data_IF_018990906173
#
_entry.id   IF_018990906173
#
_cell.length_a   1.000
_cell.length_b   1.000
_cell.length_c   1.000
_cell.angle_alpha   90.00
_cell.angle_beta   90.00
_cell.angle_gamma   90.00
#
_symmetry.space_group_name_H-M   'P 1'
#
loop_
_entity.id
_entity.type
_entity.pdbx_description
1 polymer ?
#
# COMPACT_ATOMS: atom_id res chain seq x y z
N UNK A 1 10.08 -41.62 7.67
CA UNK A 1 9.77 -40.22 6.27
C UNK A 1 8.97 -39.11 7.45
N UNK A 2 10.05 -38.38 7.95
CA UNK A 2 9.73 -36.66 8.67
C UNK A 2 9.57 -36.05 7.19
N UNK A 3 9.09 -35.45 6.97
CA UNK A 3 8.60 -34.33 6.04
C UNK A 3 8.45 -32.93 6.74
N UNK A 4 9.97 -32.35 6.64
CA UNK A 4 9.90 -30.79 7.72
C UNK A 4 9.11 -29.59 7.38
N UNK A 5 8.60 -29.52 8.06
CA UNK A 5 7.36 -28.19 8.42
C UNK A 5 7.95 -27.50 8.50
N UNK A 6 9.43 -26.96 8.39
CA UNK A 6 10.23 -25.76 9.00
C UNK A 6 10.01 -24.72 7.80
N UNK A 7 10.14 -24.53 6.66
CA UNK A 7 9.88 -23.43 5.80
C UNK A 7 9.20 -22.40 5.43
N UNK A 8 7.14 -23.13 6.25
CA UNK A 8 6.29 -22.18 6.08
C UNK A 8 6.23 -21.21 7.38
N UNK A 9 6.90 -21.77 8.57
CA UNK A 9 7.04 -20.83 10.23
C UNK A 9 7.98 -19.73 9.73
N UNK A 10 9.05 -19.83 8.77
CA UNK A 10 9.93 -19.12 8.72
C UNK A 10 9.42 -17.37 7.56
N UNK A 11 8.85 -17.77 6.73
CA UNK A 11 7.91 -16.65 5.81
C UNK A 11 7.13 -15.90 6.67
N UNK A 12 5.97 -16.15 7.57
CA UNK A 12 5.40 -15.54 8.49
C UNK A 12 6.11 -14.73 9.68
N UNK A 13 7.37 -15.10 9.91
CA UNK A 13 7.95 -14.31 10.88
C UNK A 13 8.80 -13.14 10.20
N UNK A 14 9.23 -12.77 9.11
CA UNK A 14 10.22 -12.16 8.04
C UNK A 14 9.27 -11.00 7.80
N UNK A 15 7.72 -11.27 7.21
CA UNK A 15 7.43 -10.05 7.30
C UNK A 15 7.08 -9.07 8.72
N UNK A 16 7.57 -9.41 9.82
CA UNK A 16 7.43 -8.75 11.16
C UNK A 16 8.47 -7.92 11.10
N UNK A 17 9.74 -7.76 10.76
CA UNK A 17 10.60 -6.53 11.41
C UNK A 17 10.36 -5.32 11.10
N UNK A 18 9.69 -4.65 12.36
CA UNK A 18 9.58 -3.16 12.40
C UNK A 18 10.90 -2.72 12.33
N UNK A 19 11.08 -1.53 11.99
CA UNK A 19 12.26 -1.22 12.16
C UNK A 19 12.54 -0.98 14.07
N UNK A 20 13.40 -1.81 14.33
CA UNK A 20 14.21 -0.71 16.05
C UNK A 20 15.36 0.75 14.85
N UNK A 21 14.06 1.46 15.02
CA UNK A 21 15.01 2.97 15.42
C UNK A 21 15.64 2.97 16.65
N UNK A 22 17.31 3.10 16.25
CA UNK A 22 18.29 3.47 17.17
C UNK A 22 17.89 4.63 17.64
N UNK A 23 17.55 4.60 19.27
CA UNK A 23 17.64 6.29 19.73
C UNK A 23 18.74 6.98 19.66
N UNK A 24 19.36 7.47 19.01
CA UNK A 24 20.03 8.59 19.12
C UNK A 24 19.55 9.85 18.99
N UNK A 25 19.91 10.85 19.59
CA UNK A 25 19.32 12.88 19.75
C UNK A 25 19.97 13.23 18.78
N UNK A 26 19.27 13.74 17.37
CA UNK A 26 19.29 14.62 16.60
C UNK A 26 18.19 15.50 16.45
N UNK A 27 18.80 17.20 16.68
CA UNK A 27 18.28 18.14 16.84
C UNK A 27 17.42 18.43 16.23
N UNK A 28 16.17 19.27 16.44
CA UNK A 28 14.99 19.85 15.70
C UNK A 28 15.06 19.98 14.26
N UNK A 29 14.22 19.54 13.63
CA UNK A 29 13.65 19.82 11.89
C UNK A 29 12.27 19.18 11.91
N UNK A 30 11.77 20.36 11.54
CA UNK A 30 10.39 20.14 11.41
C UNK A 30 9.75 18.92 10.41
N UNK A 31 8.65 17.98 11.31
CA UNK A 31 7.66 17.40 10.38
C UNK A 31 6.98 17.59 9.63
N UNK A 32 6.86 17.42 8.30
CA UNK A 32 6.20 17.66 7.44
C UNK A 32 5.13 16.80 7.22
N UNK A 33 4.11 16.83 7.52
CA UNK A 33 2.42 16.04 7.58
C UNK A 33 2.46 16.96 5.65
N UNK A 34 2.19 16.11 5.50
CA UNK A 34 1.32 15.77 3.94
C UNK A 34 -0.06 16.11 4.27
N UNK A 35 -0.37 17.09 4.08
CA UNK A 35 -1.50 17.72 4.05
C UNK A 35 -2.00 18.27 2.49
N UNK A 36 -3.08 17.38 1.86
CA UNK A 36 -3.60 17.73 0.92
C UNK A 36 -4.05 19.21 1.01
N UNK A 37 -3.88 20.09 -0.26
CA UNK A 37 -4.86 21.20 -0.17
C UNK A 37 -4.85 21.73 -1.95
N UNK A 38 -6.02 21.87 -2.34
CA UNK A 38 -5.76 21.84 -3.38
C UNK A 38 -6.22 23.74 -4.13
N UNK A 39 -6.11 23.93 -5.19
CA UNK A 39 -6.52 25.08 -6.04
C UNK A 39 -6.08 26.20 -6.34
N UNK A 40 -5.07 26.86 -6.84
CA UNK A 40 -6.12 28.20 -7.75
C UNK A 40 -5.00 29.47 -7.85
N UNK A 41 -5.50 29.46 -9.43
CA UNK A 41 -5.44 30.90 -10.14
C UNK A 41 -3.97 31.72 -10.30
N UNK A 42 -4.07 31.46 -11.63
CA UNK A 42 -3.97 32.73 -12.72
C UNK A 42 -2.62 33.58 -12.73
N UNK A 43 -2.24 33.81 -13.81
CA UNK A 43 -1.74 35.19 -14.28
C UNK A 43 -0.41 35.28 -14.98
N UNK A 44 -0.11 35.31 -16.19
CA UNK A 44 -0.43 36.12 -17.12
C UNK A 44 1.37 36.47 -17.59
N UNK A 45 1.22 36.57 -19.00
CA UNK A 45 2.07 36.94 -19.89
C UNK A 45 3.85 38.01 -19.82
N UNK A 46 4.36 37.41 -20.25
CA UNK A 46 4.78 38.43 -21.79
C UNK A 46 5.92 37.81 -22.70
N UNK A 47 5.27 38.23 -23.91
CA UNK A 47 6.19 37.63 -25.12
C UNK A 47 7.96 38.48 -25.48
N UNK A 48 8.59 37.90 -26.15
CA UNK A 48 9.53 38.65 -27.04
C UNK A 48 9.96 37.41 -28.21
N UNK A 49 10.11 38.09 -28.98
CA UNK A 49 10.01 37.55 -31.20
C UNK A 49 11.57 37.37 -31.18
N UNK A 50 11.84 36.67 -31.89
CA UNK A 50 12.83 36.33 -33.05
C UNK A 50 14.49 37.54 -33.38
N UNK A 51 15.17 37.00 -34.45
CA UNK A 51 15.21 36.38 -35.69
C UNK A 51 16.12 35.57 -36.35
N UNK A 52 15.60 34.65 -37.57
CA UNK A 52 16.42 33.93 -38.13
C UNK A 52 17.61 34.64 -38.91
N UNK A 53 18.36 34.39 -39.57
CA UNK A 53 18.64 34.89 -40.84
C UNK A 53 19.37 33.74 -42.15
N UNK A 54 18.31 33.49 -42.89
CA UNK A 54 18.51 32.55 -43.95
C UNK A 54 19.43 31.99 -45.13
N UNK A 55 19.41 31.47 -45.07
CA UNK A 55 20.57 30.75 -46.59
C UNK A 55 22.05 30.01 -46.93
N UNK A 56 21.98 28.55 -47.41
CA UNK A 56 22.68 28.83 -48.29
C UNK A 56 22.27 26.83 -49.07
N UNK A 57 21.77 26.35 -50.00
CA UNK A 57 21.61 25.13 -50.39
C UNK A 57 22.86 24.97 -51.31
N UNK A 58 23.33 23.22 -50.81
CA UNK A 58 24.26 22.96 -51.51
C UNK A 58 23.44 21.17 -51.81
N UNK A 59 22.85 20.94 -53.09
CA UNK A 59 23.09 19.76 -53.56
C UNK A 59 23.43 18.47 -53.36
N UNK A 60 23.12 17.47 -52.74
CA UNK A 60 24.27 16.26 -53.17
C UNK A 60 23.54 14.81 -53.07
N UNK A 61 23.82 14.21 -54.04
CA UNK A 61 22.70 12.97 -54.43
C UNK A 61 22.27 12.12 -53.23
N UNK A 62 21.05 11.65 -53.64
CA UNK A 62 20.47 10.48 -52.85
C UNK A 62 21.35 8.95 -53.13
N UNK A 63 21.48 8.51 -51.87
CA UNK A 63 21.94 7.20 -51.59
C UNK A 63 20.63 7.23 -50.59
N UNK A 64 19.54 6.00 -50.68
CA UNK A 64 19.06 5.66 -50.32
C UNK A 64 19.53 4.62 -48.90
N UNK A 65 18.95 4.97 -47.53
CA UNK A 65 19.09 4.74 -47.20
C UNK A 65 17.96 3.49 -46.62
N UNK A 66 18.32 2.96 -45.88
CA UNK A 66 17.24 1.60 -45.03
C UNK A 66 15.92 2.28 -44.63
N UNK A 67 14.93 1.53 -44.96
CA UNK A 67 13.60 2.00 -43.96
C UNK A 67 13.84 2.28 -42.69
N UNK A 68 14.00 3.63 -42.24
CA UNK A 68 13.92 3.78 -40.59
C UNK A 68 13.14 2.51 -40.08
N UNK A 69 13.23 2.00 -38.95
CA UNK A 69 12.54 0.52 -38.32
C UNK A 69 11.90 1.80 -37.24
N UNK A 70 9.92 1.89 -37.61
CA UNK A 70 9.21 2.68 -36.97
C UNK A 70 9.77 1.97 -35.24
N UNK A 71 9.77 3.01 -34.51
CA UNK A 71 10.68 2.42 -33.30
C UNK A 71 8.87 1.85 -32.81
N UNK A 72 9.17 0.95 -31.88
CA UNK A 72 8.24 0.18 -31.56
C UNK A 72 7.63 1.23 -30.10
N UNK A 73 6.20 1.32 -30.23
CA UNK A 73 5.17 1.99 -28.97
C UNK A 73 6.28 2.10 -27.53
N UNK A 74 6.45 3.38 -27.55
CA UNK A 74 7.15 3.49 -25.51
C UNK A 74 6.19 2.36 -24.90
N UNK A 75 6.96 1.55 -24.29
CA UNK A 75 6.11 0.44 -23.62
C UNK A 75 5.90 1.69 -22.34
N UNK A 76 4.22 1.54 -21.98
CA UNK A 76 3.74 1.72 -20.64
C UNK A 76 4.77 1.67 -19.44
N UNK A 77 5.23 2.52 -18.80
CA UNK A 77 5.94 2.70 -17.46
C UNK A 77 4.93 2.87 -15.90
N UNK A 78 5.23 2.41 -15.00
CA UNK A 78 5.30 2.72 -13.61
C UNK A 78 6.22 3.68 -13.53
N UNK A 79 5.92 4.67 -12.31
CA UNK A 79 7.00 5.53 -11.90
C UNK A 79 7.26 5.55 -10.14
N UNK A 80 8.17 5.17 -9.96
CA UNK A 80 8.03 4.15 -8.17
C UNK A 80 9.10 5.07 -7.65
N UNK A 81 9.19 5.78 -6.44
CA UNK A 81 10.62 5.98 -5.65
C UNK A 81 10.57 4.98 -4.75
N UNK A 82 12.22 4.62 -4.78
CA UNK A 82 12.67 3.73 -3.94
C UNK A 82 13.02 4.76 -2.51
N UNK A 83 11.57 4.31 -1.58
CA UNK A 83 12.24 5.28 -0.27
C UNK A 83 13.48 4.85 0.37
N UNK A 84 14.30 3.99 0.47
CA UNK A 84 15.35 3.62 0.83
C UNK A 84 16.67 4.77 0.26
N UNK A 85 16.59 4.71 -1.39
CA UNK A 85 17.53 5.20 -2.01
C UNK A 85 16.96 6.74 -2.04
N UNK A 86 15.68 6.97 -2.88
CA UNK A 86 15.41 8.26 -3.03
C UNK A 86 15.16 8.51 -4.83
N UNK A 87 16.01 7.17 -5.14
CA UNK A 87 16.25 6.94 -6.70
C UNK A 87 14.29 6.78 -7.38
N UNK A 88 14.74 7.81 -8.46
CA UNK A 88 13.09 7.24 -9.36
C UNK A 88 13.21 5.78 -10.12
N UNK A 89 12.36 4.79 -10.13
CA UNK A 89 12.38 3.87 -11.17
C UNK A 89 11.31 4.04 -12.09
N UNK A 90 11.86 4.02 -13.49
CA UNK A 90 10.68 3.64 -14.65
C UNK A 90 10.25 2.15 -14.53
N UNK A 91 9.41 1.15 -14.31
CA UNK A 91 9.65 -0.02 -14.39
C UNK A 91 7.99 0.35 -15.57
N UNK A 92 8.57 -0.67 -16.23
CA UNK A 92 7.57 -1.49 -17.34
C UNK A 92 5.98 -2.00 -16.93
N UNK A 93 5.07 -2.10 -17.10
CA UNK A 93 3.28 -2.25 -16.10
C UNK A 93 3.60 -3.79 -15.75
N UNK A 94 4.05 -4.61 -16.54
CA UNK A 94 3.99 -6.16 -16.47
C UNK A 94 5.36 -6.20 -15.23
N UNK A 95 6.33 -5.93 -15.16
CA UNK A 95 7.20 -5.92 -14.10
C UNK A 95 7.36 -5.67 -12.72
N UNK A 96 6.43 -4.39 -13.13
CA UNK A 96 5.78 -3.47 -11.71
C UNK A 96 4.99 -4.66 -11.10
N UNK A 97 3.82 -5.68 -12.03
CA UNK A 97 2.39 -6.04 -11.47
C UNK A 97 3.62 -7.12 -10.98
N UNK A 98 4.37 -7.92 -11.08
CA UNK A 98 5.35 -9.16 -11.06
C UNK A 98 5.79 -8.91 -9.83
N UNK A 99 6.61 -7.60 -9.45
CA UNK A 99 7.51 -6.75 -8.28
C UNK A 99 6.70 -6.87 -7.40
N UNK A 100 5.30 -6.19 -8.18
CA UNK A 100 3.97 -5.74 -6.62
C UNK A 100 3.36 -7.08 -5.96
N UNK A 101 3.21 -8.05 -6.88
CA UNK A 101 1.84 -9.42 -6.33
C UNK A 101 3.59 -10.06 -5.57
N UNK A 102 4.62 -10.50 -6.12
CA UNK A 102 5.49 -10.72 -4.59
C UNK A 102 5.61 -10.59 -4.04
N UNK A 103 5.99 -9.09 -3.82
CA UNK A 103 5.86 -8.19 -2.79
C UNK A 103 5.04 -8.13 -1.49
N UNK A 104 3.84 -8.67 -2.07
CA UNK A 104 2.34 -8.70 -1.31
C UNK A 104 1.69 -10.01 -0.74
N UNK A 105 1.76 -11.04 -1.94
CA UNK A 105 1.17 -12.78 -1.66
C UNK A 105 2.21 -13.65 -1.97
N UNK A 106 1.95 -14.59 -1.40
CA UNK A 106 2.68 -15.98 -1.34
C UNK A 106 2.90 -16.54 -2.67
N UNK A 107 3.70 -16.80 -3.83
CA UNK A 107 4.04 -17.25 -4.81
C UNK A 107 2.48 -18.56 -4.61
N UNK A 108 2.54 -19.20 -3.63
CA UNK A 108 1.75 -20.36 -3.84
C UNK A 108 0.41 -20.54 -3.39
N UNK A 109 -0.26 -18.79 -3.13
CA UNK A 109 -1.82 -18.74 -3.61
C UNK A 109 -2.21 -18.94 -4.57
N UNK A 110 -3.75 -19.33 -4.42
CA UNK A 110 -4.36 -19.26 -6.14
C UNK A 110 -4.14 -18.55 -7.30
N UNK A 111 -4.35 -19.31 -8.65
CA UNK A 111 -4.04 -17.65 -9.53
C UNK A 111 -5.11 -16.41 -9.68
N UNK A 112 -6.62 -16.92 -9.07
CA UNK A 112 -7.35 -16.03 -9.21
C UNK A 112 -7.05 -14.65 -7.71
N UNK A 113 -6.07 -15.09 -7.02
CA UNK A 113 -5.52 -14.34 -6.03
C UNK A 113 -4.63 -12.99 -6.71
N UNK A 114 -3.71 -13.76 -6.88
CA UNK A 114 -2.70 -13.25 -7.92
C UNK A 114 -3.08 -12.30 -8.53
N UNK A 115 -3.88 -13.21 -9.89
CA UNK A 115 -4.59 -11.77 -10.89
C UNK A 115 -5.04 -10.50 -9.99
N UNK A 116 -5.88 -10.57 -9.21
CA UNK A 116 -6.79 -9.82 -8.52
C UNK A 116 -5.93 -8.74 -8.01
N UNK A 117 -4.69 -8.87 -7.34
CA UNK A 117 -3.55 -8.24 -6.52
C UNK A 117 -2.96 -7.49 -7.94
N UNK A 118 -2.60 -8.27 -8.80
CA UNK A 118 -1.85 -7.63 -9.66
C UNK A 118 -2.56 -6.50 -10.68
N UNK A 119 -4.08 -6.64 -10.92
CA UNK A 119 -5.27 -5.70 -11.22
C UNK A 119 -5.05 -4.96 -10.04
N UNK A 120 -5.01 -5.07 -8.78
CA UNK A 120 -5.40 -3.49 -8.24
C UNK A 120 -4.18 -3.00 -8.05
N UNK A 121 -3.01 -3.28 -7.84
CA UNK A 121 -1.90 -3.00 -7.42
C UNK A 121 -1.44 -2.12 -9.18
N UNK A 122 -1.78 -2.07 -10.25
CA UNK A 122 -2.06 -1.72 -11.68
C UNK A 122 -3.12 -0.65 -11.30
N UNK A 123 -4.05 -0.52 -10.76
CA UNK A 123 -5.39 0.55 -10.90
C UNK A 123 -5.17 1.96 -9.63
N UNK A 124 -3.90 0.98 -8.25
CA UNK A 124 -3.56 1.90 -7.83
C UNK A 124 -2.19 2.87 -8.37
N UNK A 125 -1.48 2.15 -9.13
CA UNK A 125 -0.11 3.02 -9.64
C UNK A 125 -1.04 4.03 -10.28
N UNK A 126 -1.94 3.84 -11.40
CA UNK A 126 -2.31 4.58 -12.55
C UNK A 126 -3.27 5.69 -11.72
N UNK A 127 -3.90 5.11 -10.48
CA UNK A 127 -4.60 6.61 -9.51
C UNK A 127 -3.95 7.54 -8.77
N UNK A 128 -2.39 6.78 -8.78
CA UNK A 128 -1.48 7.80 -7.74
C UNK A 128 -0.89 8.27 -9.06
N UNK A 129 -1.03 8.17 -10.48
CA UNK A 129 -0.48 9.24 -11.78
C UNK A 129 -1.30 10.34 -11.30
N UNK A 130 -2.41 10.22 -11.26
CA UNK A 130 -3.10 11.85 -11.12
C UNK A 130 -3.08 12.09 -10.41
N UNK A 131 -3.28 11.90 -8.84
CA UNK A 131 -3.39 12.18 -7.27
C UNK A 131 -2.44 12.32 -6.61
N UNK A 132 -0.85 11.93 -7.07
CA UNK A 132 0.07 12.29 -5.95
C UNK A 132 0.67 13.43 -6.04
N UNK A 133 1.40 14.31 -5.06
CA UNK A 133 2.62 15.14 -5.05
C UNK A 133 4.17 14.39 -6.12
N UNK A 134 3.94 14.37 -7.25
CA UNK A 134 4.98 14.19 -8.01
C UNK A 134 6.62 14.78 -8.11
N UNK A 135 6.42 16.33 -7.39
CA UNK A 135 7.25 17.07 -7.08
C UNK A 135 7.74 16.49 -5.76
N UNK A 136 7.23 16.01 -4.43
CA UNK A 136 7.91 15.81 -3.56
C UNK A 136 8.23 14.73 -3.69
N UNK A 137 8.07 13.82 -4.45
CA UNK A 137 8.35 12.10 -4.55
C UNK A 137 9.64 12.26 -6.13
N UNK A 138 10.51 13.59 -6.30
CA UNK A 138 11.04 13.70 -7.45
C UNK A 138 10.36 12.86 -8.88
N UNK A 139 9.15 13.55 -9.10
CA UNK A 139 8.69 12.90 -10.69
C UNK A 139 8.27 11.13 -10.26
N UNK A 140 7.96 10.73 -9.33
CA UNK A 140 7.47 9.77 -9.13
C UNK A 140 5.90 10.01 -8.40
N UNK A 141 5.52 8.39 -8.59
CA UNK A 141 3.58 8.68 -8.77
C UNK A 141 3.64 8.64 -7.46
N UNK A 142 4.47 6.96 -6.54
CA UNK A 142 4.17 7.02 -5.09
C UNK A 142 5.60 6.45 -4.56
N UNK A 143 5.50 5.73 -3.59
CA UNK A 143 7.20 5.75 -2.87
C UNK A 143 7.11 3.94 -2.56
N UNK A 144 7.64 3.31 -3.28
CA UNK A 144 7.96 1.66 -2.68
C UNK A 144 9.43 1.40 -2.34
N UNK A 145 9.18 0.20 -1.12
CA UNK A 145 10.71 0.04 -0.48
C UNK A 145 11.25 -1.55 -0.57
N UNK A 146 12.09 -1.54 -2.09
CA UNK A 146 12.63 -2.74 -2.32
C UNK A 146 13.46 -3.51 -1.45
N UNK A 147 14.16 -3.02 -1.13
CA UNK A 147 14.92 -3.61 0.20
C UNK A 147 14.29 -4.47 1.12
N UNK A 148 13.39 -3.55 1.83
CA UNK A 148 12.20 -3.93 2.60
C UNK A 148 11.39 -4.94 1.95
N UNK A 149 10.73 -5.06 0.63
CA UNK A 149 9.87 -6.04 -0.03
C UNK A 149 9.01 -5.48 0.60
N UNK A 150 8.77 -4.16 0.00
CA UNK A 150 7.29 -3.27 0.56
C UNK A 150 6.69 -2.58 -0.90
N UNK A 151 5.54 -2.83 -1.32
CA UNK A 151 5.05 -2.52 -2.40
C UNK A 151 5.43 -3.01 -3.79
N UNK A 152 6.97 -2.77 -3.96
CA UNK A 152 7.45 -3.76 -4.94
C UNK A 152 8.70 -4.56 -4.80
N UNK A 153 9.18 -5.28 -5.41
CA UNK A 153 10.29 -6.11 -5.42
C UNK A 153 10.92 -5.59 -6.82
N UNK A 154 12.26 -5.70 -6.88
CA UNK A 154 13.15 -5.61 -8.35
C UNK A 154 13.57 -6.84 -8.55
N UNK A 155 13.72 -6.88 -9.98
CA UNK A 155 14.52 -8.54 -10.48
C UNK A 155 15.61 -8.82 -9.87
N UNK A 156 16.59 -8.15 -9.26
CA UNK A 156 17.59 -8.58 -8.03
C UNK A 156 17.18 -8.98 -7.12
N UNK A 157 15.80 -8.28 -6.49
CA UNK A 157 15.28 -8.49 -4.98
C UNK A 157 14.57 -9.82 -5.72
N UNK A 158 13.92 -10.12 -6.45
CA UNK A 158 13.18 -10.79 -6.49
C UNK A 158 13.89 -12.72 -6.59
N UNK A 159 15.31 -12.27 -7.72
CA UNK A 159 16.06 -13.42 -7.77
C UNK A 159 16.96 -13.95 -6.45
N UNK A 160 17.30 -13.21 -5.32
CA UNK A 160 17.72 -12.98 -4.63
C UNK A 160 16.90 -13.75 -3.13
N UNK A 161 15.80 -13.11 -3.15
CA UNK A 161 14.12 -13.98 -2.46
C UNK A 161 14.00 -15.07 -2.70
N UNK A 162 14.00 -15.74 -4.33
CA UNK A 162 13.21 -16.92 -4.46
C UNK A 162 14.44 -17.94 -4.86
N UNK A 163 15.87 -17.57 -5.20
CA UNK A 163 16.91 -18.17 -5.17
C UNK A 163 16.91 -18.67 -6.69
N UNK A 164 17.18 -20.21 -6.17
CA UNK A 164 16.69 -21.23 -7.45
C UNK A 164 15.58 -21.88 -7.98
N UNK A 165 14.16 -21.16 -7.36
CA UNK A 165 12.77 -21.13 -7.72
C UNK A 165 12.50 -19.90 -8.86
N UNK A 166 13.51 -18.91 -8.61
CA UNK A 166 13.15 -17.54 -9.67
C UNK A 166 12.20 -17.65 -10.89
N UNK A 167 13.19 -18.43 -11.60
CA UNK A 167 12.75 -18.36 -12.99
C UNK A 167 11.25 -19.41 -12.66
N UNK A 168 11.16 -20.20 -12.27
CA UNK A 168 9.78 -21.19 -12.52
C UNK A 168 8.64 -19.92 -11.78
N UNK A 169 8.73 -18.81 -10.43
CA UNK A 169 7.93 -18.32 -10.10
C UNK A 169 8.07 -16.98 -10.95
N UNK A 170 8.53 -16.23 -11.52
CA UNK A 170 8.81 -15.29 -11.89
C UNK A 170 7.91 -16.07 -13.40
N UNK A 171 8.32 -16.87 -14.29
CA UNK A 171 7.29 -17.69 -15.17
C UNK A 171 5.50 -17.75 -15.19
N UNK A 172 5.21 -18.19 -13.62
CA UNK A 172 4.23 -18.40 -12.86
C UNK A 172 3.64 -16.99 -13.46
N UNK A 173 4.28 -16.19 -12.46
CA UNK A 173 3.28 -14.78 -12.31
C UNK A 173 3.38 -13.88 -13.89
N UNK A 174 4.21 -14.21 -14.52
CA UNK A 174 4.42 -13.47 -16.05
C UNK A 174 3.38 -14.30 -16.78
N UNK A 175 3.08 -15.29 -16.60
CA UNK A 175 1.95 -16.33 -17.38
C UNK A 175 0.69 -15.40 -17.21
N UNK A 176 0.51 -15.45 -15.32
CA UNK A 176 -1.18 -15.13 -14.75
C UNK A 176 -1.13 -13.44 -15.61
N UNK A 177 -0.24 -12.91 -15.41
CA UNK A 177 -0.47 -11.23 -15.45
C UNK A 177 -0.44 -10.38 -17.15
N UNK A 178 0.73 -11.11 -17.96
CA UNK A 178 0.90 -10.47 -19.21
C UNK A 178 -0.46 -10.49 -19.93
N UNK A 179 -1.68 -11.00 -19.35
CA UNK A 179 -2.62 -11.25 -19.95
C UNK A 179 -3.66 -9.89 -19.90
N UNK A 180 -3.09 -9.34 -18.79
CA UNK A 180 -4.06 -8.11 -17.62
C UNK A 180 -3.46 -7.28 -17.68
N UNK A 181 -2.21 -6.73 -18.02
CA UNK A 181 -1.56 -5.68 -18.39
C UNK A 181 -2.47 -4.24 -19.07
N UNK A 182 -3.46 -4.53 -19.65
CA UNK A 182 -4.21 -3.57 -20.09
C UNK A 182 -5.36 -3.33 -19.36
N UNK A 183 -5.55 -4.37 -18.08
CA UNK A 183 -7.06 -4.51 -17.35
C UNK A 183 -6.72 -3.69 -15.57
N UNK A 184 -7.72 -2.75 -15.98
CA UNK A 184 -7.71 -1.63 -14.79
C UNK A 184 -9.26 -1.79 -14.59
N UNK A 185 -9.04 -1.68 -12.58
CA UNK A 185 -10.15 -1.25 -11.88
C UNK A 185 -10.82 0.31 -12.66
N UNK A 186 -11.49 0.93 -12.82
CA UNK A 186 -12.14 2.27 -13.22
C UNK A 186 -13.37 2.56 -12.60
N UNK A 187 -13.76 3.50 -11.95
CA UNK A 187 -14.66 4.56 -11.32
C UNK A 187 -14.52 5.57 -12.48
N UNK A 188 -16.05 5.60 -12.42
CA UNK A 188 -16.48 6.68 -13.57
C UNK A 188 -15.52 7.14 -14.75
N UNK A 189 -15.14 5.82 -15.79
CA UNK A 189 -14.07 5.61 -16.22
C UNK A 189 -12.61 6.58 -15.87
N UNK A 190 -12.20 6.97 -14.80
CA UNK A 190 -11.15 6.68 -14.51
C UNK A 190 -10.72 5.84 -13.60
N UNK A 191 -9.06 5.52 -13.62
CA UNK A 191 -8.60 4.63 -12.91
C UNK A 191 -8.79 4.67 -10.82
N UNK A 192 -9.12 3.79 -10.37
CA UNK A 192 -9.64 3.57 -9.43
C UNK A 192 -8.65 3.28 -7.75
N UNK A 193 -8.39 3.97 -7.03
CA UNK A 193 -7.49 4.14 -5.79
C UNK A 193 -7.67 2.50 -5.03
N UNK A 194 -7.27 1.43 -5.71
CA UNK A 194 -7.46 0.33 -5.21
C UNK A 194 -6.98 -0.13 -4.58
N UNK A 195 -6.84 -0.01 -3.30
CA UNK A 195 -5.68 0.16 -2.34
C UNK A 195 -5.93 -1.69 -1.31
N UNK A 196 -5.24 -1.96 -0.71
CA UNK A 196 -5.09 -3.36 -0.30
C UNK A 196 -4.63 -3.53 1.27
N UNK A 197 -4.86 -4.17 1.97
CA UNK A 197 -4.12 -4.80 3.21
C UNK A 197 -4.38 -6.54 3.66
N UNK A 198 -3.53 -6.89 4.52
CA UNK A 198 -3.05 -8.06 4.90
C UNK A 198 -4.83 -8.71 5.17
N UNK A 199 -5.33 -8.39 6.20
CA UNK A 199 -5.86 -9.28 7.21
C UNK A 199 -6.92 -7.86 7.81
N UNK A 200 -8.27 -8.30 7.09
CA UNK A 200 -8.95 -7.03 7.77
C UNK A 200 -10.09 -7.75 9.32
N UNK A 201 -10.57 -7.05 10.24
CA UNK A 201 -11.48 -7.57 11.05
C UNK A 201 -12.27 -8.35 11.22
N UNK A 202 -12.83 -9.04 9.66
CA UNK A 202 -13.87 -9.68 9.24
C UNK A 202 -14.65 -8.86 8.22
N UNK A 203 -14.67 -7.39 8.32
CA UNK A 203 -15.47 -6.61 7.34
C UNK A 203 -14.24 -5.44 7.01
N UNK A 204 -14.15 -4.93 5.99
CA UNK A 204 -13.64 -3.67 5.41
C UNK A 204 -13.79 -2.45 5.99
N UNK A 205 -12.98 -1.55 5.85
CA UNK A 205 -13.27 -0.45 6.83
C UNK A 205 -13.30 1.07 5.56
N UNK A 206 -14.22 1.83 5.80
CA UNK A 206 -14.74 2.84 4.49
C UNK A 206 -13.43 3.80 5.12
N UNK A 207 -12.87 4.30 3.50
CA UNK A 207 -11.76 5.07 3.39
C UNK A 207 -11.68 6.68 4.27
N UNK A 208 -13.25 7.10 4.44
CA UNK A 208 -13.01 8.28 5.00
C UNK A 208 -12.71 8.48 6.34
N UNK A 209 -12.73 7.06 7.14
CA UNK A 209 -12.49 6.84 8.39
C UNK A 209 -10.83 6.18 8.77
N UNK A 210 -10.22 6.47 7.49
CA UNK A 210 -8.71 6.42 7.76
C UNK A 210 -8.14 7.38 7.10
N UNK A 211 -8.51 8.09 6.27
CA UNK A 211 -7.95 9.07 5.11
C UNK A 211 -8.83 10.55 4.80
N UNK A 212 -9.63 10.38 5.55
CA UNK A 212 -11.05 11.17 5.88
C UNK A 212 -11.40 12.14 4.16
N UNK A 213 -10.71 11.10 3.30
CA UNK A 213 -11.12 11.35 1.88
C UNK A 213 -12.70 9.60 1.78
N UNK A 214 -14.33 10.38 1.69
CA UNK A 214 -15.24 9.34 0.76
C UNK A 214 -14.67 9.52 -0.35
N UNK A 215 -14.45 7.69 -1.13
CA UNK A 215 -14.39 7.09 -2.10
C UNK A 215 -15.35 6.06 -2.44
N UNK A 216 -16.64 6.72 -2.95
CA UNK A 216 -17.84 5.32 -2.84
C UNK A 216 -17.82 4.33 -2.84
N UNK A 217 -16.49 3.47 -3.98
CA UNK A 217 -16.32 2.24 -3.78
C UNK A 217 -15.18 1.66 -3.27
N UNK A 218 -14.97 2.67 -2.38
CA UNK A 218 -14.07 2.16 -1.01
C UNK A 218 -15.03 2.20 0.34
N UNK A 219 -16.12 1.98 0.59
CA UNK A 219 -16.83 1.48 1.55
C UNK A 219 -16.76 0.21 2.30
N UNK A 220 -17.13 -0.44 3.62
CA UNK A 220 -16.58 -1.35 4.37
C UNK A 220 -17.44 -2.68 4.07
N UNK A 221 -16.90 -3.47 3.43
CA UNK A 221 -17.47 -4.69 2.95
C UNK A 221 -17.19 -5.85 3.55
N UNK A 222 -17.78 -7.04 3.97
CA UNK A 222 -18.54 -8.29 4.65
C UNK A 222 -16.87 -9.13 4.03
N UNK A 223 -16.07 -9.44 4.70
CA UNK A 223 -14.45 -10.33 5.20
C UNK A 223 -14.46 -11.45 5.93
N UNK A 224 -15.92 -11.77 6.28
CA UNK A 224 -15.70 -13.37 7.31
C UNK A 224 -14.55 -14.19 7.32
N UNK A 225 -14.30 -14.75 6.27
CA UNK A 225 -12.97 -15.71 6.15
C UNK A 225 -11.92 -15.40 6.22
N UNK A 226 -11.18 -13.43 6.64
CA UNK A 226 -10.31 -13.34 7.45
C UNK A 226 -10.08 -13.61 8.40
N UNK A 227 -11.25 -14.14 9.78
CA UNK A 227 -10.93 -14.61 11.13
C UNK A 227 -10.44 -15.69 10.82
N UNK A 228 -10.31 -16.67 10.19
CA UNK A 228 -9.49 -17.98 9.76
C UNK A 228 -8.32 -17.63 9.44
N UNK A 229 -8.06 -16.78 9.33
CA UNK A 229 -6.17 -16.45 8.82
C UNK A 229 -4.88 -16.81 9.56
N UNK A 230 -4.09 -17.04 9.59
CA UNK A 230 -3.35 -17.16 10.77
C UNK A 230 -3.01 -15.87 10.60
N UNK A 231 -2.76 -15.40 12.03
CA UNK A 231 -1.99 -14.49 12.42
C UNK A 231 -3.57 -13.02 12.14
N UNK A 232 -4.51 -13.47 12.09
CA UNK A 232 -5.60 -12.42 12.49
C UNK A 232 -6.11 -11.79 14.03
N UNK A 233 -5.29 -12.86 14.90
CA UNK A 233 -5.15 -12.01 16.54
C UNK A 233 -3.54 -11.74 17.03
N UNK A 234 -3.36 -10.68 17.58
CA UNK A 234 -1.98 -10.81 18.03
C UNK A 234 -2.25 -9.57 19.44
N UNK A 235 -1.75 -10.33 20.43
CA UNK A 235 -1.58 -9.39 21.92
C UNK A 235 0.34 -8.86 21.98
N UNK A 236 0.11 -8.10 22.42
CA UNK A 236 1.21 -7.16 22.71
C UNK A 236 1.29 -6.33 24.00
N UNK A 237 2.19 -7.10 25.11
CA UNK A 237 2.20 -6.55 25.96
C UNK A 237 3.11 -5.23 26.14
N UNK A 238 2.20 -4.35 27.25
CA UNK A 238 3.36 -2.96 27.72
C UNK A 238 3.30 -3.11 29.00
N UNK A 239 4.51 -2.62 29.61
CA UNK A 239 4.80 -2.48 31.12
C UNK A 239 3.93 -0.81 31.00
N UNK A 240 3.27 -0.33 32.62
CA UNK A 240 2.89 0.58 31.96
C UNK A 240 3.95 2.00 32.68
N UNK A 241 5.10 2.00 32.29
CA UNK A 241 6.04 3.19 32.21
C UNK A 241 6.34 2.73 30.48
N UNK A 242 6.30 1.81 29.92
CA UNK A 242 6.39 2.11 28.45
C UNK A 242 5.16 2.75 27.74
N UNK A 243 4.05 2.28 28.43
CA UNK A 243 2.57 2.58 27.61
C UNK A 243 2.84 3.94 28.25
N UNK A 244 3.17 4.69 29.54
CA UNK A 244 3.43 5.73 29.71
C UNK A 244 4.55 7.15 28.98
N UNK A 245 5.69 6.38 28.56
CA UNK A 245 6.41 7.03 27.68
C UNK A 245 6.26 7.24 26.18
N UNK A 246 5.44 6.30 25.77
CA UNK A 246 4.63 6.35 24.36
C UNK A 246 3.52 6.94 24.41
N UNK A 247 2.52 7.35 25.04
CA UNK A 247 1.48 8.26 25.13
C UNK A 247 2.18 9.98 25.50
N UNK A 248 2.83 9.99 26.72
CA UNK A 248 3.25 11.31 26.76
C UNK A 248 4.32 11.80 25.90
N UNK A 249 4.82 11.00 25.01
CA UNK A 249 5.71 11.61 23.71
C UNK A 249 5.01 11.45 22.73
N UNK A 250 4.30 10.73 22.09
CA UNK A 250 3.31 10.91 21.11
C UNK A 250 1.59 11.81 21.37
N UNK A 251 1.29 12.40 22.23
CA UNK A 251 -0.11 12.85 22.49
C UNK A 251 0.65 14.15 23.51
N UNK A 252 -0.01 15.46 22.99
CA UNK A 252 -0.04 16.44 24.08
C UNK A 252 -1.04 16.63 24.79
N UNK A 253 -0.97 16.83 26.18
CA UNK A 253 -1.94 17.48 26.78
C UNK A 253 -2.95 16.32 27.39
N UNK A 254 -2.68 15.29 26.93
CA UNK A 254 -2.89 13.82 28.14
C UNK A 254 -2.32 14.34 29.76
N UNK A 255 -3.53 14.06 30.27
CA UNK A 255 -3.53 13.69 31.82
C UNK A 255 -3.33 12.27 32.38
N UNK A 256 -1.78 12.18 32.51
CA UNK A 256 -1.20 10.58 33.02
C UNK A 256 -0.86 10.60 34.32
N UNK A 257 -1.57 11.45 34.78
CA UNK A 257 -0.66 11.90 36.71
C UNK A 257 -1.65 11.13 37.36
N UNK A 258 -2.62 10.16 37.00
CA UNK A 258 -3.57 9.11 37.89
C UNK A 258 -2.89 8.22 37.78
N UNK A 259 -3.73 7.31 38.80
CA UNK A 259 -3.54 5.74 38.62
C UNK A 259 -3.67 5.01 36.93
N UNK A 260 -2.25 4.24 36.60
CA UNK A 260 -2.49 3.64 35.78
C UNK A 260 -3.97 3.00 34.88
N UNK A 261 -4.64 2.71 36.08
CA UNK A 261 -6.28 2.15 35.95
C UNK A 261 -7.17 3.07 35.06
N UNK A 262 -6.79 4.62 35.35
CA UNK A 262 -7.69 5.20 34.95
C UNK A 262 -6.91 6.31 33.62
N UNK A 263 -6.18 5.76 33.24
CA UNK A 263 -5.29 6.16 31.78
C UNK A 263 -6.66 5.98 30.19
N UNK A 264 -7.16 4.52 30.47
CA UNK A 264 -8.17 4.50 29.18
C UNK A 264 -9.42 4.38 29.98
N UNK A 265 -10.40 4.75 28.91
CA UNK A 265 -11.63 5.10 29.27
C UNK A 265 -12.80 4.93 27.70
N UNK A 266 -13.85 5.62 27.79
CA UNK A 266 -14.76 5.09 26.50
C UNK A 266 -13.83 5.38 25.49
N UNK A 267 -14.58 3.93 24.72
CA UNK A 267 -13.63 3.43 23.47
C UNK A 267 -15.00 3.80 22.58
N UNK A 268 -15.30 4.45 21.43
CA UNK A 268 -16.11 4.09 20.41
C UNK A 268 -15.83 3.64 18.94
N UNK A 269 -16.40 2.32 18.84
CA UNK A 269 -16.26 2.14 17.31
C UNK A 269 -16.67 2.77 15.91
N UNK A 270 -16.15 2.27 14.71
CA UNK A 270 -16.71 2.85 13.52
C UNK A 270 -18.12 1.83 13.05
N UNK A 271 -18.65 1.24 12.08
CA UNK A 271 -19.50 0.74 11.78
C UNK A 271 -18.95 -0.83 11.49
N UNK A 272 -17.68 -0.68 10.93
CA UNK A 272 -16.86 -1.83 10.70
C UNK A 272 -16.32 -2.60 11.74
N UNK A 273 -16.52 -1.72 13.04
CA UNK A 273 -15.48 -2.38 14.18
C UNK A 273 -14.30 -2.14 14.62
N UNK A 274 -13.97 -0.92 13.79
CA UNK A 274 -12.62 -0.39 14.38
C UNK A 274 -12.66 0.22 15.04
N UNK A 275 -11.74 1.14 15.99
CA UNK A 275 -11.45 2.01 17.14
C UNK A 275 -11.35 3.66 16.57
N UNK A 276 -12.44 4.01 16.78
CA UNK A 276 -12.71 5.49 15.87
C UNK A 276 -11.98 6.07 16.34
N UNK A 277 -12.43 6.64 18.05
CA UNK A 277 -12.08 7.08 19.22
C UNK A 277 -11.62 6.31 20.34
N UNK A 278 -10.55 6.90 21.46
CA UNK A 278 -10.87 5.91 22.68
C UNK A 278 -10.43 7.50 23.42
N UNK A 279 -10.67 7.45 24.91
CA UNK A 279 -10.28 8.16 25.55
C UNK A 279 -9.22 7.88 26.47
N UNK A 280 -8.38 8.57 26.06
CA UNK A 280 -7.02 8.60 27.08
C UNK A 280 -6.79 9.86 28.11
N UNK A 281 -6.34 9.75 29.38
CA UNK A 281 -5.94 10.93 29.77
C UNK A 281 -7.24 11.48 29.47
N UNK A 282 -8.33 11.52 29.60
CA UNK A 282 -8.93 12.72 29.56
C UNK A 282 -9.03 13.00 28.06
N UNK A 283 -8.13 13.31 27.29
CA UNK A 283 -8.50 13.20 26.09
C UNK A 283 -9.11 12.34 25.09
N UNK A 284 -9.83 12.76 24.19
CA UNK A 284 -10.06 11.54 22.92
C UNK A 284 -8.92 11.33 21.65
N UNK A 285 -8.88 9.91 21.50
CA UNK A 285 -7.44 10.16 20.24
C UNK A 285 -8.31 9.24 19.54
N UNK A 286 -7.92 9.37 18.42
CA UNK A 286 -8.30 8.65 16.83
C UNK A 286 -7.75 7.05 17.26
N UNK A 287 -8.45 6.10 16.93
CA UNK A 287 -7.92 4.56 16.55
C UNK A 287 -6.74 4.56 15.62
N UNK A 288 -6.51 5.09 14.48
CA UNK A 288 -5.23 5.14 13.95
C UNK A 288 -4.39 5.69 14.29
N UNK A 289 -4.55 7.21 14.99
CA UNK A 289 -3.24 7.53 15.78
C UNK A 289 -3.05 6.82 17.19
N UNK A 290 -3.72 6.17 17.88
CA UNK A 290 -2.95 4.99 18.80
C UNK A 290 -1.99 3.83 18.57
N UNK A 291 -3.00 3.09 16.82
CA UNK A 291 -2.41 2.41 16.31
C UNK A 291 -0.98 2.72 16.06
N UNK A 292 -0.79 3.93 15.31
CA UNK A 292 0.62 4.32 15.14
C UNK A 292 1.26 4.42 16.30
N UNK A 293 1.05 5.46 17.13
CA UNK A 293 1.79 5.33 18.27
C UNK A 293 2.78 3.82 19.18
N UNK A 294 1.67 3.25 18.94
CA UNK A 294 1.93 2.06 19.47
C UNK A 294 2.14 0.64 18.86
N UNK A 295 2.48 1.03 17.30
CA UNK A 295 2.67 0.24 16.72
C UNK A 295 2.08 -1.00 16.23
N UNK A 296 1.06 -1.01 16.64
CA UNK A 296 -0.02 -1.87 16.53
C UNK A 296 -0.60 -2.38 14.91
N UNK A 297 -0.41 -3.33 14.90
CA UNK A 297 -1.04 -4.52 13.41
C UNK A 297 -2.18 -3.46 12.82
N UNK A 298 -3.22 -3.19 13.35
CA UNK A 298 -4.93 -2.70 12.96
C UNK A 298 -5.03 -1.81 14.12
N UNK A 299 -6.08 -0.72 13.36
CA UNK A 299 -6.36 -0.09 14.24
C UNK A 299 -8.14 -0.90 15.01
N UNK A 300 -8.61 -2.29 14.49
CA UNK A 300 -9.42 -2.95 15.58
C UNK A 300 -8.42 -3.76 16.41
N UNK A 301 -8.28 -2.65 17.71
CA UNK A 301 -7.93 -3.03 19.06
C UNK A 301 -8.65 -2.98 20.60
N UNK A 302 -8.12 -4.66 21.27
CA UNK A 302 -8.61 -3.61 22.85
C UNK A 302 -7.81 -3.16 23.61
N UNK A 303 -7.92 -2.96 25.18
CA UNK A 303 -6.75 -2.55 26.12
C UNK A 303 -7.59 -2.89 26.94
N UNK A 304 -6.72 -4.31 28.14
CA UNK A 304 -6.87 -4.51 28.84
C UNK A 304 -5.51 -4.16 29.77
N UNK A 305 -6.03 -3.55 31.05
CA UNK A 305 -5.07 -3.52 32.73
C UNK A 305 -5.19 -4.82 32.63
N UNK A 306 -3.81 -4.97 32.90
CA UNK A 306 -2.75 -6.21 33.71
C UNK A 306 -2.05 -5.96 35.05
N UNK A 307 -1.84 -6.63 35.44
CA UNK A 307 -1.01 -6.34 37.32
C UNK A 307 0.44 -5.24 36.94
N UNK A 308 1.66 -5.97 36.06
CA UNK A 308 2.23 -5.28 35.42
C UNK A 308 2.15 -4.10 34.08
N UNK A 309 1.29 -4.33 33.50
CA UNK A 309 0.99 -2.71 32.57
C UNK A 309 -0.11 -3.27 31.69
N UNK A 310 -0.26 -3.49 30.43
CA UNK A 310 -1.38 -3.41 29.58
C UNK A 310 -0.95 -4.47 28.12
N UNK A 311 -2.06 -5.03 28.06
CA UNK A 311 -2.39 -5.72 26.83
C UNK A 311 -2.89 -5.66 25.99
N UNK A 312 -2.43 -5.21 25.39
CA UNK A 312 -3.29 -4.72 23.67
C UNK A 312 -3.56 -5.87 22.72
N UNK A 313 -4.72 -5.90 22.50
CA UNK A 313 -5.32 -7.22 21.40
C UNK A 313 -5.79 -6.59 20.13
N UNK A 314 -5.01 -6.64 18.95
CA UNK A 314 -5.71 -6.25 17.64
C UNK A 314 -6.01 -7.34 17.06
N UNK A 315 -6.83 -7.48 16.18
CA UNK A 315 -7.60 -8.01 15.58
C UNK A 315 -7.36 -7.64 13.88
N UNK A 316 -7.56 -8.30 12.65
CA UNK A 316 -6.50 -7.88 11.48
C UNK A 316 -5.21 -7.25 11.42
N UNK A 317 -4.81 -6.90 10.26
CA UNK A 317 -3.64 -6.58 9.61
C UNK A 317 -3.50 -5.99 8.91
N UNK A 318 -2.90 -4.47 9.13
CA UNK A 318 -3.34 -3.13 7.79
C UNK A 318 -4.23 -2.31 8.16
N UNK A 319 -4.20 -1.38 7.05
CA UNK A 319 -5.40 -0.13 7.25
C UNK A 319 -6.84 -0.50 7.50
N UNK A 320 -7.31 -1.68 6.85
CA UNK A 320 -8.14 -2.29 6.53
C UNK A 320 -9.13 -1.97 6.00
N UNK A 321 -8.93 -0.87 4.64
CA UNK A 321 -9.81 -0.50 3.41
C UNK A 321 -9.77 -0.71 2.11
N UNK A 322 -10.38 -1.19 1.55
CA UNK A 322 -10.23 -2.21 -0.04
C UNK A 322 -10.06 -3.38 0.60
N UNK A 323 -9.45 -3.67 -0.56
CA UNK A 323 -9.02 -5.56 -0.54
C UNK A 323 -8.10 -5.99 0.34
N UNK A 324 -8.98 -7.07 1.10
CA UNK A 324 -8.29 -8.04 2.24
C UNK A 324 -7.68 -8.88 1.54
N UNK A 325 -6.22 -9.40 1.61
CA UNK A 325 -5.28 -9.86 0.87
C UNK A 325 -5.62 -12.10 1.20
N UNK A 326 -5.57 -11.99 2.55
CA UNK A 326 -6.39 -13.21 3.43
C UNK A 326 -7.95 -13.66 2.88
N UNK A 327 -8.73 -12.49 2.84
CA UNK A 327 -9.93 -12.90 1.88
C UNK A 327 -10.19 -12.69 0.39
N UNK A 328 -9.11 -12.42 -0.14
CA UNK A 328 -9.09 -12.52 -1.47
C UNK A 328 -8.65 -13.96 -2.07
N UNK A 329 -7.66 -14.58 -0.92
CA UNK A 329 -6.84 -15.77 -0.93
C UNK A 329 -7.93 -17.08 -0.49
N UNK A 330 -9.18 -16.97 0.31
CA UNK A 330 -9.68 -17.72 0.95
C UNK A 330 -11.35 -17.26 -0.15
N UNK A 331 -11.44 -16.49 -0.79
CA UNK A 331 -12.30 -16.41 -1.92
C UNK A 331 -12.19 -17.34 -3.18
N UNK A 332 -10.70 -17.40 -3.87
CA UNK A 332 -9.93 -17.59 -4.71
C UNK A 332 -10.15 -19.40 -4.78
N UNK A 333 -9.64 -19.36 -3.83
CA UNK A 333 -9.72 -20.73 -3.04
C UNK A 333 -11.00 -21.98 -2.76
N UNK A 334 -12.35 -20.87 -2.63
CA UNK A 334 -13.24 -21.41 -3.29
C UNK A 334 -13.80 -21.43 -4.52
N UNK A 335 -13.27 -20.85 -5.25
CA UNK A 335 -13.40 -21.23 -7.17
C UNK A 335 -14.10 -19.92 -7.25
N UNK A 336 -13.88 -18.59 -6.93
CA UNK A 336 -14.42 -16.97 -6.85
C UNK A 336 -13.24 -16.82 -8.03
N UNK A 337 -13.61 -16.10 -9.08
CA UNK A 337 -12.77 -15.40 -10.13
C UNK A 337 -12.38 -14.17 -9.70
N UNK A 338 -11.17 -13.77 -10.49
CA UNK A 338 -10.61 -12.42 -9.84
C UNK A 338 -11.57 -11.44 -10.37
N UNK A 339 -11.96 -11.20 -11.37
CA UNK A 339 -13.39 -10.43 -11.36
C UNK A 339 -14.73 -9.98 -10.49
N UNK A 340 -14.77 -11.66 -9.78
CA UNK A 340 -16.03 -11.38 -8.99
C UNK A 340 -15.09 -10.98 -7.69
N UNK A 341 -13.90 -11.94 -7.43
CA UNK A 341 -12.88 -10.63 -5.72
C UNK A 341 -13.31 -9.59 -5.59
N UNK A 342 -12.91 -8.80 -6.91
CA UNK A 342 -12.88 -7.24 -7.03
C UNK A 342 -13.89 -6.42 -7.16
N UNK A 343 -14.87 -7.11 -7.99
CA UNK A 343 -16.49 -6.47 -7.66
C UNK A 343 -16.80 -6.51 -6.30
N UNK A 344 -16.35 -7.21 -5.34
CA UNK A 344 -16.91 -7.73 -4.19
C UNK A 344 -15.98 -6.09 -3.22
N UNK A 345 -15.07 -6.35 -3.37
CA UNK A 345 -13.78 -4.97 -2.72
C UNK A 345 -14.20 -3.99 -3.42
N UNK A 346 -14.17 -3.91 -4.55
CA UNK A 346 -14.99 -2.22 -4.65
C UNK A 346 -15.90 -1.96 -5.48
N UNK A 347 -16.71 -2.04 -4.78
CA UNK A 347 -18.53 -1.94 -5.29
C UNK A 347 -18.87 -0.77 -6.16
N UNK A 348 -19.37 -1.08 -7.70
CA UNK A 348 -19.18 0.08 -8.49
C UNK A 348 -18.31 0.35 -9.49
N UNK A 349 -17.12 -0.64 -9.12
CA UNK A 349 -16.34 -0.52 -10.31
C UNK A 349 -16.57 -0.93 -11.61
N UNK A 350 -15.85 -0.95 -12.55
CA UNK A 350 -15.52 -1.76 -13.79
C UNK A 350 -14.04 -2.35 -13.97
N UNK A 351 -14.26 -3.48 -14.47
CA UNK A 351 -13.15 -3.73 -15.24
C UNK A 351 -13.22 -3.75 -16.74
N UNK A 352 -11.41 -3.08 -17.28
CA UNK A 352 -12.03 -2.52 -18.59
C UNK A 352 -10.56 -2.78 -18.88
N UNK A 353 -10.53 -2.48 -20.59
CA UNK A 353 -8.83 -2.25 -21.14
C UNK A 353 -8.89 -0.44 -20.95
N UNK A 354 -7.39 -0.39 -20.68
CA UNK A 354 -7.60 0.60 -20.21
C UNK A 354 -5.73 0.75 -21.01
N UNK A 355 -6.05 2.12 -21.92
CA UNK A 355 -4.87 2.45 -23.07
C UNK A 355 -3.87 3.82 -22.12
N UNK A 356 -4.17 4.22 -21.27
CA UNK A 356 -3.48 5.30 -20.62
C UNK A 356 -3.86 6.80 -21.10
#
# INVERSE_FOLDING_TARGET
MKRSILPILLFCLLTFCLPLVSLLPQAAGQAASSVFLAAGSAGEQSTSVSPVPESAAVSQAAQSAPPAETPAPAQAVIRVQNASTGEVLEVPVLEYMIGAVASEMPITWPDEALKAQGIAAHSYALYQQDHANTEALGGAWFSVDPARRQGYMTTEVLQSYWGEEYEANYQRLKTLLEPLVHTVLLYDGAPAAACYHAISNGRTEASQRVWNEALPYLQGVDSPLDKLAEGYQETVSYTTQQMYDILATQFAGLDLSGSADSWFGETSLTEAGYVDTVQVGGAFVKGTQLRAALSLRSSCFTIQRTEDGFDVTTLGYGHGVGLSQCGVQAMAAQGQSCAQILSWYFPGTTLEEYAG
#
